data_IF_002971384553
#
_entry.id   IF_002971384553
#
_cell.length_a   1.000
_cell.length_b   1.000
_cell.length_c   1.000
_cell.angle_alpha   90.00
_cell.angle_beta   90.00
_cell.angle_gamma   90.00
#
_symmetry.space_group_name_H-M   'P 1'
#
loop_
_entity.id
_entity.type
_entity.pdbx_description
1 polymer ?
#
# COMPACT_ATOMS: atom_id res chain seq x y z
N UNK A 1 52.98 -32.30 6.51
CA UNK A 1 51.97 -32.64 5.85
C UNK A 1 50.80 -31.75 5.88
N UNK A 2 50.82 -30.44 5.45
CA UNK A 2 50.01 -29.66 5.85
C UNK A 2 48.35 -30.04 5.02
N UNK A 3 47.65 -30.26 6.16
CA UNK A 3 46.35 -30.18 6.25
C UNK A 3 45.48 -28.71 5.77
N UNK A 4 45.08 -28.67 4.20
CA UNK A 4 44.26 -27.32 4.00
C UNK A 4 43.00 -27.69 3.84
N UNK A 5 42.05 -27.65 5.22
CA UNK A 5 40.85 -27.91 4.24
C UNK A 5 40.05 -27.82 6.02
N UNK A 6 39.95 -26.89 6.54
CA UNK A 6 38.78 -26.46 7.22
C UNK A 6 38.06 -24.91 7.56
N UNK A 7 38.71 -24.03 6.59
CA UNK A 7 37.98 -22.63 6.39
C UNK A 7 37.22 -22.58 5.37
N UNK A 8 37.04 -23.33 4.41
CA UNK A 8 35.92 -23.58 2.69
C UNK A 8 34.85 -23.29 3.12
N UNK A 9 34.33 -24.13 4.31
CA UNK A 9 32.41 -24.07 4.49
C UNK A 9 32.29 -22.64 5.32
N UNK A 10 33.23 -21.70 5.46
CA UNK A 10 33.04 -20.41 5.91
C UNK A 10 32.80 -19.17 4.94
N UNK A 11 33.61 -19.43 4.03
CA UNK A 11 33.65 -18.70 2.83
C UNK A 11 32.40 -18.35 1.94
N UNK A 12 32.08 -20.20 1.73
CA UNK A 12 30.87 -20.60 0.84
C UNK A 12 28.89 -19.89 1.77
N UNK A 13 29.46 -20.21 2.74
CA UNK A 13 28.44 -19.09 4.10
C UNK A 13 28.26 -17.53 3.61
N UNK A 14 29.71 -17.09 3.64
CA UNK A 14 29.24 -15.22 3.89
C UNK A 14 29.44 -14.96 2.11
N UNK A 15 29.53 -15.84 0.97
CA UNK A 15 29.53 -15.50 -0.31
C UNK A 15 27.44 -15.56 -0.47
N UNK A 16 27.36 -16.85 0.06
CA UNK A 16 25.56 -17.19 0.25
C UNK A 16 24.94 -15.83 0.98
N UNK A 17 25.39 -15.85 1.87
CA UNK A 17 25.02 -14.77 2.75
C UNK A 17 25.36 -12.89 2.17
N UNK A 18 26.15 -12.71 1.41
CA UNK A 18 26.22 -11.33 0.76
C UNK A 18 25.03 -11.31 -0.69
N UNK A 19 25.07 -12.51 -1.28
CA UNK A 19 24.30 -12.98 -2.61
C UNK A 19 22.71 -12.71 -2.22
N UNK A 20 22.77 -13.26 -0.72
CA UNK A 20 20.87 -12.94 -0.47
C UNK A 20 20.80 -11.48 0.23
N UNK A 21 21.84 -10.57 0.95
CA UNK A 21 21.54 -9.48 1.05
C UNK A 21 21.69 -8.82 -0.17
N UNK A 22 22.35 -9.08 -0.85
CA UNK A 22 22.19 -8.54 -2.51
C UNK A 22 20.83 -8.26 -2.67
N UNK A 23 19.93 -9.22 -3.19
CA UNK A 23 19.24 -9.47 -3.45
C UNK A 23 17.68 -9.08 -2.63
N UNK A 24 17.95 -8.89 -1.71
CA UNK A 24 17.49 -8.28 -0.46
C UNK A 24 17.04 -7.09 -0.65
N UNK A 25 17.98 -6.16 -0.50
CA UNK A 25 18.32 -4.56 -0.71
C UNK A 25 17.90 -4.27 -2.20
N UNK A 26 17.62 -5.36 -3.30
CA UNK A 26 17.74 -5.20 -4.49
C UNK A 26 15.41 -5.35 -4.49
N UNK A 27 15.26 -6.16 -3.70
CA UNK A 27 13.48 -6.46 -3.93
C UNK A 27 12.86 -5.06 -3.65
N UNK A 28 12.54 -4.51 -4.51
CA UNK A 28 11.16 -3.47 -4.54
C UNK A 28 10.57 -3.26 -4.04
N UNK A 29 9.47 -4.95 -3.07
CA UNK A 29 8.45 -4.67 -2.12
C UNK A 29 9.19 -5.05 -0.54
N UNK A 30 10.19 -5.47 -0.77
CA UNK A 30 10.89 -5.74 1.04
C UNK A 30 11.16 -3.58 1.48
N UNK A 31 9.82 -3.44 1.81
CA UNK A 31 9.80 -1.83 2.59
C UNK A 31 10.69 -2.34 4.01
N UNK A 32 11.03 -1.42 4.36
CA UNK A 32 12.22 -1.43 5.33
C UNK A 32 12.13 -2.41 6.70
N UNK A 33 10.91 -2.53 7.50
CA UNK A 33 10.54 -3.41 8.43
C UNK A 33 10.38 -4.80 8.39
N UNK A 34 9.92 -5.11 6.67
CA UNK A 34 10.63 -6.10 5.91
C UNK A 34 11.58 -6.75 5.64
N UNK A 35 12.24 -5.35 4.94
CA UNK A 35 13.97 -5.73 4.93
C UNK A 35 14.29 -5.85 6.40
N UNK A 36 14.57 -5.20 7.22
CA UNK A 36 14.73 -5.62 8.26
C UNK A 36 14.95 -6.94 9.01
N UNK A 37 13.70 -7.78 8.87
CA UNK A 37 13.33 -8.89 9.18
C UNK A 37 14.11 -9.94 8.18
N UNK A 38 13.98 -9.97 6.81
CA UNK A 38 14.36 -11.06 6.11
C UNK A 38 16.22 -10.84 6.25
N UNK A 39 16.81 -9.62 6.66
CA UNK A 39 18.21 -9.65 7.43
C UNK A 39 18.79 -10.35 8.18
N UNK A 40 17.54 -10.06 9.23
CA UNK A 40 17.73 -10.73 10.52
C UNK A 40 17.87 -12.32 10.58
N UNK A 41 16.88 -12.92 9.53
CA UNK A 41 16.97 -14.55 9.01
C UNK A 41 17.63 -14.75 8.35
N UNK A 42 18.11 -14.17 7.62
CA UNK A 42 19.89 -14.31 6.72
C UNK A 42 20.74 -14.37 7.66
N UNK A 43 20.95 -13.06 8.81
CA UNK A 43 21.97 -13.10 9.67
C UNK A 43 22.07 -14.66 10.89
N UNK A 44 20.64 -14.88 11.22
CA UNK A 44 20.55 -16.18 12.28
C UNK A 44 21.12 -17.37 11.09
N UNK A 45 21.03 -17.68 9.78
CA UNK A 45 21.37 -19.15 9.09
C UNK A 45 22.86 -18.71 8.61
N UNK A 46 23.42 -17.26 8.50
CA UNK A 46 24.64 -17.69 7.78
C UNK A 46 25.78 -17.05 8.80
N UNK A 47 25.40 -16.36 9.78
CA UNK A 47 26.80 -15.49 10.75
C UNK A 47 26.60 -15.87 12.07
N UNK A 48 25.55 -16.16 12.65
CA UNK A 48 25.17 -16.91 13.72
C UNK A 48 24.39 -17.76 13.82
N UNK A 49 24.62 -19.01 12.98
CA UNK A 49 24.02 -20.68 12.69
C UNK A 49 24.13 -21.32 14.27
N UNK A 50 22.76 -20.70 14.92
CA UNK A 50 22.22 -21.79 15.85
C UNK A 50 22.11 -23.32 15.80
N UNK A 51 21.23 -23.95 16.61
CA UNK A 51 20.44 -24.71 16.13
C UNK A 51 19.89 -24.79 15.55
N UNK A 52 19.24 -25.89 14.06
CA UNK A 52 18.51 -25.69 12.93
C UNK A 52 17.16 -25.51 13.23
N UNK A 53 16.42 -25.75 14.82
CA UNK A 53 15.03 -25.64 15.00
C UNK A 53 15.05 -24.42 16.07
N UNK A 54 16.06 -23.56 16.20
CA UNK A 54 16.01 -22.25 16.39
C UNK A 54 16.52 -20.93 15.92
N UNK A 55 16.62 -21.00 14.78
CA UNK A 55 16.73 -19.98 13.49
C UNK A 55 16.04 -19.07 13.35
N UNK A 56 14.46 -18.94 13.92
CA UNK A 56 14.01 -17.76 14.06
C UNK A 56 13.87 -16.74 15.46
N UNK A 57 14.41 -17.85 16.85
CA UNK A 57 15.00 -17.54 17.50
C UNK A 57 16.12 -16.50 18.01
N UNK A 58 16.73 -16.97 16.77
CA UNK A 58 18.12 -16.23 16.85
C UNK A 58 17.78 -15.19 16.32
N UNK A 59 16.86 -15.25 15.17
CA UNK A 59 16.85 -13.83 14.67
C UNK A 59 15.92 -13.31 15.11
N UNK A 60 14.80 -13.46 16.29
CA UNK A 60 14.18 -12.40 17.20
C UNK A 60 14.92 -11.77 18.01
N UNK A 61 15.79 -12.82 19.08
CA UNK A 61 17.01 -12.10 19.63
C UNK A 61 17.92 -11.32 18.64
N UNK A 62 18.04 -10.85 17.87
CA UNK A 62 19.00 -10.09 16.70
C UNK A 62 17.88 -8.96 16.76
N UNK A 63 16.36 -8.95 16.64
CA UNK A 63 15.97 -7.85 16.67
C UNK A 63 15.40 -7.67 17.70
N UNK A 64 15.73 -7.68 19.04
CA UNK A 64 15.07 -7.65 20.10
C UNK A 64 13.97 -6.90 20.54
N UNK A 65 13.88 -6.01 21.44
CA UNK A 65 12.35 -5.70 21.89
C UNK A 65 12.17 -4.49 21.53
N UNK A 66 10.67 -4.36 21.36
CA UNK A 66 10.03 -3.06 20.99
C UNK A 66 8.85 -2.65 22.15
N UNK A 67 8.64 -1.70 23.11
CA UNK A 67 8.19 -1.54 23.95
C UNK A 67 7.44 -3.12 25.09
N UNK A 68 9.05 -3.36 24.68
CA UNK A 68 8.65 -4.79 26.03
C UNK A 68 8.16 -6.44 25.21
N UNK A 69 7.99 -5.84 23.89
CA UNK A 69 7.43 -6.75 23.18
C UNK A 69 8.34 -7.71 22.44
N UNK A 70 8.57 -8.74 21.90
CA UNK A 70 9.48 -9.32 20.63
C UNK A 70 8.64 -8.53 19.12
N UNK A 71 9.62 -7.53 18.96
CA UNK A 71 9.09 -6.83 17.55
C UNK A 71 9.40 -8.35 16.14
N UNK A 72 9.87 -9.35 16.30
CA UNK A 72 10.01 -10.54 15.11
C UNK A 72 8.52 -10.64 15.35
N UNK A 73 7.84 -11.16 16.30
CA UNK A 73 6.66 -11.02 16.21
C UNK A 73 5.83 -10.49 15.43
N UNK A 74 5.49 -8.81 15.58
CA UNK A 74 4.81 -8.24 14.95
C UNK A 74 5.31 -7.95 13.48
N UNK A 75 6.99 -8.22 13.16
CA UNK A 75 7.32 -8.08 11.76
C UNK A 75 6.76 -9.25 10.73
N UNK A 76 7.33 -10.57 11.65
CA UNK A 76 6.24 -11.86 11.09
C UNK A 76 4.78 -12.16 10.17
N UNK A 77 4.24 -11.29 11.59
CA UNK A 77 2.51 -10.79 11.47
C UNK A 77 2.85 -10.11 9.86
N UNK A 78 3.31 -8.71 9.79
CA UNK A 78 3.41 -7.40 8.52
C UNK A 78 3.71 -8.84 7.83
N UNK A 79 4.79 -9.68 7.58
CA UNK A 79 4.79 -10.43 6.15
C UNK A 79 3.83 -11.49 5.78
N UNK A 80 2.96 -11.62 7.06
CA UNK A 80 1.99 -12.64 6.10
C UNK A 80 1.10 -11.86 4.86
N UNK A 81 1.01 -12.94 4.02
CA UNK A 81 0.43 -13.23 3.12
C UNK A 81 -0.93 -12.38 2.77
N UNK A 82 -1.43 -11.13 2.28
CA UNK A 82 -2.75 -10.75 2.17
C UNK A 82 -2.67 -9.88 0.82
N UNK A 83 -4.08 -9.51 0.94
CA UNK A 83 -4.25 -7.95 0.18
C UNK A 83 -4.69 -7.00 0.83
N UNK A 84 -4.41 -5.71 0.36
CA UNK A 84 -4.08 -4.73 1.63
C UNK A 84 -5.32 -3.63 0.34
N UNK A 85 -6.52 -3.36 0.31
CA UNK A 85 -6.78 -2.49 -0.31
C UNK A 85 -6.46 -1.13 -0.63
N UNK A 86 -6.42 -0.43 -1.33
CA UNK A 86 -5.64 0.98 -1.70
C UNK A 86 -6.54 1.89 -0.80
N UNK A 87 -5.57 2.80 0.16
CA UNK A 87 -6.30 3.39 1.01
C UNK A 87 -7.48 4.18 0.81
N UNK A 88 -7.97 4.76 -0.63
CA UNK A 88 -8.86 5.44 -1.43
C UNK A 88 -9.98 4.47 -1.33
N UNK A 89 -10.10 3.24 -0.83
CA UNK A 89 -10.92 2.51 -0.88
C UNK A 89 -11.63 2.06 0.49
N UNK A 90 -10.81 2.55 1.98
CA UNK A 90 -10.77 2.72 3.01
C UNK A 90 -12.24 3.37 3.33
N UNK A 91 -12.93 3.53 4.97
CA UNK A 91 -13.80 4.26 5.16
C UNK A 91 -13.20 5.83 5.65
N UNK A 92 -13.76 6.85 4.60
CA UNK A 92 -13.03 8.35 4.98
C UNK A 92 -14.33 8.92 6.01
N UNK A 93 -14.13 9.57 6.88
CA UNK A 93 -14.91 10.48 7.83
C UNK A 93 -15.15 11.89 6.48
N UNK A 94 -16.24 12.67 6.87
CA UNK A 94 -16.38 13.60 5.79
C UNK A 94 -15.72 14.70 5.96
N UNK A 95 -15.09 14.93 4.42
CA UNK A 95 -14.33 16.21 3.81
C UNK A 95 -12.69 15.65 4.03
N UNK A 96 -12.58 14.08 4.05
CA UNK A 96 -11.39 13.38 3.94
C UNK A 96 -11.36 12.53 2.77
N UNK A 97 -12.45 12.22 2.03
CA UNK A 97 -12.70 11.23 1.29
C UNK A 97 -12.00 11.76 0.31
N UNK A 98 -11.83 10.97 -0.94
CA UNK A 98 -11.36 11.19 -2.59
C UNK A 98 -12.02 12.64 -3.40
N UNK A 99 -11.77 13.48 -3.86
CA UNK A 99 -12.92 14.46 -4.83
C UNK A 99 -13.56 13.26 -5.13
N UNK A 100 -14.51 13.68 -5.74
CA UNK A 100 -15.59 13.57 -6.59
C UNK A 100 -15.27 13.48 -8.23
N UNK A 101 -15.41 11.74 -8.95
CA UNK A 101 -14.85 11.71 -10.21
C UNK A 101 -16.28 11.60 -10.90
N UNK A 102 -17.16 12.22 -10.87
CA UNK A 102 -18.28 12.47 -11.58
C UNK A 102 -17.99 13.61 -12.72
N UNK A 103 -18.35 13.42 -14.33
CA UNK A 103 -18.13 14.88 -15.00
C UNK A 103 -19.10 15.97 -13.98
N UNK A 104 -18.48 17.10 -15.05
CA UNK A 104 -18.86 18.37 -13.92
C UNK A 104 -20.20 18.98 -14.80
N UNK A 105 -21.12 18.99 -13.71
CA UNK A 105 -22.38 19.57 -14.39
C UNK A 105 -22.34 20.87 -15.21
N UNK A 106 -21.22 21.84 -14.48
CA UNK A 106 -21.43 23.09 -14.50
C UNK A 106 -19.61 23.49 -14.26
N UNK A 107 -19.34 24.90 -15.09
CA UNK A 107 -17.87 25.10 -15.57
C UNK A 107 -17.48 26.23 -14.05
N UNK A 108 -16.39 26.04 -13.45
CA UNK A 108 -15.95 26.53 -11.96
C UNK A 108 -16.78 28.29 -12.31
N UNK A 109 -17.23 28.65 -11.60
CA UNK A 109 -17.61 29.85 -11.47
C UNK A 109 -16.26 30.17 -10.24
N UNK A 110 -15.23 30.63 -10.19
CA UNK A 110 -14.56 31.62 -9.28
C UNK A 110 -15.33 32.69 -8.02
N UNK A 111 -15.72 32.05 -6.99
CA UNK A 111 -16.77 32.59 -5.88
C UNK A 111 -15.23 33.42 -5.49
N UNK A 112 -15.43 35.19 -5.13
CA UNK A 112 -14.37 36.19 -4.38
C UNK A 112 -14.82 35.37 -2.84
N UNK A 113 -13.91 35.15 -2.01
CA UNK A 113 -14.23 35.12 -0.59
C UNK A 113 -14.75 36.46 -0.19
N UNK A 114 -15.94 35.96 0.74
CA UNK A 114 -16.72 37.38 1.01
C UNK A 114 -15.94 37.64 2.35
N UNK A 115 -15.01 39.24 2.46
CA UNK A 115 -14.56 39.67 3.11
C UNK A 115 -15.46 39.07 4.12
N UNK A 116 -14.56 39.23 5.59
CA UNK A 116 -15.04 38.93 6.43
C UNK A 116 -15.84 40.50 7.63
N UNK A 117 -16.87 40.47 7.42
CA UNK A 117 -18.02 41.72 7.64
C UNK A 117 -17.51 41.47 8.80
N UNK A 118 -16.99 42.51 9.91
CA UNK A 118 -16.95 43.25 10.84
C UNK A 118 -18.68 43.81 11.25
N UNK A 119 -19.10 43.09 11.98
CA UNK A 119 -20.42 44.62 12.72
C UNK A 119 -21.08 44.99 12.01
N UNK A 120 -22.19 44.86 12.67
CA UNK A 120 -23.64 45.38 12.36
C UNK A 120 -23.77 47.12 12.51
N UNK A 121 -24.65 47.48 11.76
CA UNK A 121 -25.15 48.32 11.24
C UNK A 121 -24.32 49.68 12.11
N UNK A 122 -24.84 51.40 11.21
CA UNK A 122 -25.45 52.39 11.09
C UNK A 122 -24.41 53.02 10.24
N UNK A 123 -25.48 53.74 9.43
CA UNK A 123 -25.32 55.07 8.90
C UNK A 123 -25.68 54.53 6.41
N UNK A 124 -26.77 54.89 6.54
CA UNK A 124 -26.88 55.21 5.47
C UNK A 124 -26.57 56.15 4.18
N UNK A 125 -25.42 56.12 4.07
CA UNK A 125 -24.24 56.74 3.08
C UNK A 125 -24.92 56.38 1.24
N UNK A 126 -25.20 57.12 0.85
CA UNK A 126 -25.62 57.52 -0.37
C UNK A 126 -24.36 55.82 -1.51
N UNK A 127 -25.32 54.73 -1.77
CA UNK A 127 -23.99 53.79 -2.46
C UNK A 127 -23.52 54.48 -3.76
N UNK A 128 -22.42 54.97 -2.81
CA UNK A 128 -21.26 55.25 -4.66
C UNK A 128 -20.96 53.54 -4.83
N UNK A 129 -21.10 53.19 -6.29
CA UNK A 129 -20.67 52.22 -6.38
C UNK A 129 -19.57 51.51 -5.79
N UNK A 130 -19.16 50.23 -5.35
CA UNK A 130 -17.64 49.66 -4.61
C UNK A 130 -17.37 49.69 -6.13
N UNK A 131 -16.05 50.33 -6.10
CA UNK A 131 -14.79 50.23 -7.27
C UNK A 131 -15.35 48.92 -7.57
N UNK A 132 -15.14 48.39 -9.03
CA UNK A 132 -14.96 46.69 -9.23
C UNK A 132 -13.42 46.23 -8.48
N UNK A 133 -14.09 44.97 -8.06
CA UNK A 133 -12.61 44.62 -7.49
C UNK A 133 -11.45 43.76 -8.25
N UNK A 134 -10.67 44.91 -8.10
CA UNK A 134 -9.16 45.34 -9.04
C UNK A 134 -9.10 43.72 -8.42
N UNK A 135 -9.13 42.77 -8.62
CA UNK A 135 -8.20 41.58 -8.39
C UNK A 135 -6.53 41.74 -9.15
N UNK A 136 -5.38 42.29 -7.86
CA UNK A 136 -3.91 42.01 -8.67
C UNK A 136 -3.45 40.92 -8.20
N UNK A 137 -3.26 40.11 -10.00
CA UNK A 137 -2.55 39.49 -10.20
C UNK A 137 -1.62 40.00 -11.24
N UNK A 138 -0.26 39.64 -10.61
CA UNK A 138 0.96 40.09 -11.46
C UNK A 138 0.47 39.41 -12.82
N UNK A 139 1.24 40.58 -13.90
CA UNK A 139 0.99 40.21 -15.08
C UNK A 139 1.37 38.92 -15.82
N UNK A 140 2.10 38.31 -14.69
CA UNK A 140 2.59 36.33 -15.52
C UNK A 140 2.59 35.87 -14.35
N UNK A 141 0.81 36.04 -13.67
CA UNK A 141 0.39 35.16 -13.18
C UNK A 141 -0.61 33.98 -13.89
N UNK A 142 -0.15 33.32 -14.30
CA UNK A 142 -0.57 32.13 -14.83
C UNK A 142 -1.09 31.09 -13.21
N UNK A 143 -2.86 31.39 -12.73
CA UNK A 143 -3.37 30.50 -12.25
C UNK A 143 -3.41 28.72 -12.20
N UNK A 144 -2.49 28.13 -11.10
CA UNK A 144 -2.62 26.82 -11.34
C UNK A 144 -3.56 26.06 -11.97
N UNK A 145 -3.79 25.25 -13.17
CA UNK A 145 -4.69 25.05 -13.95
C UNK A 145 -4.73 23.94 -12.84
N UNK A 146 -6.56 24.45 -12.74
CA UNK A 146 -6.98 23.26 -11.32
C UNK A 146 -7.13 22.13 -12.42
N UNK A 147 -6.74 20.90 -12.01
CA UNK A 147 -7.03 19.24 -12.05
C UNK A 147 -8.05 19.13 -12.64
N UNK A 148 -9.47 19.63 -11.86
CA UNK A 148 -10.91 19.70 -11.92
C UNK A 148 -11.83 20.20 -13.51
N UNK A 149 -10.80 21.18 -14.25
CA UNK A 149 -11.39 21.82 -15.55
C UNK A 149 -10.40 21.70 -16.19
N UNK A 150 -9.49 21.10 -16.76
CA UNK A 150 -8.58 19.75 -17.31
C UNK A 150 -9.41 18.88 -17.40
N UNK A 151 -9.92 18.23 -16.52
CA UNK A 151 -10.16 16.62 -17.03
C UNK A 151 -12.07 17.06 -16.84
N UNK A 152 -12.30 18.12 -16.99
CA UNK A 152 -13.97 18.04 -16.57
C UNK A 152 -14.54 17.52 -15.75
N UNK A 153 -14.14 17.46 -14.39
CA UNK A 153 -14.14 16.35 -13.41
C UNK A 153 -15.01 16.99 -12.05
N UNK A 154 -15.32 16.65 -11.54
CA UNK A 154 -16.38 17.81 -10.05
C UNK A 154 -15.66 18.17 -9.25
N UNK A 155 -14.74 17.49 -8.61
CA UNK A 155 -13.80 17.30 -7.13
C UNK A 155 -13.89 17.53 -6.28
N UNK A 156 -15.45 18.23 -5.88
CA UNK A 156 -16.35 18.31 -4.69
C UNK A 156 -16.13 17.06 -3.59
N UNK A 157 -16.12 17.60 -2.40
CA UNK A 157 -16.05 16.47 -1.12
C UNK A 157 -16.88 15.49 -1.79
N UNK A 158 -16.46 13.84 -2.03
CA UNK A 158 -17.65 13.15 -1.74
C UNK A 158 -18.22 12.52 -0.77
N UNK A 159 -19.15 11.55 -1.10
CA UNK A 159 -20.53 11.00 0.15
C UNK A 159 -20.78 9.76 -0.60
N UNK A 160 -20.94 9.39 -1.49
CA UNK A 160 -20.79 7.91 -2.23
C UNK A 160 -19.42 7.14 -2.27
N UNK A 161 -19.47 6.26 -1.91
CA UNK A 161 -18.20 5.37 -2.45
C UNK A 161 -19.01 4.07 -3.28
N UNK A 162 -18.57 3.61 -4.60
CA UNK A 162 -18.79 2.61 -5.02
C UNK A 162 -17.39 2.08 -5.53
N UNK A 163 -17.37 0.47 -5.49
CA UNK A 163 -16.23 -0.59 -5.23
C UNK A 163 -16.35 -1.01 -6.08
N UNK A 164 -15.44 -0.63 -7.71
CA UNK A 164 -15.50 -2.20 -8.63
C UNK A 164 -14.13 -2.61 -8.60
N UNK A 165 -14.24 -4.02 -8.64
CA UNK A 165 -13.46 -5.28 -8.62
C UNK A 165 -12.77 -5.62 -9.72
N UNK A 166 -11.21 -5.61 -10.12
CA UNK A 166 -10.84 -5.66 -11.28
C UNK A 166 -11.39 -7.98 -11.40
N UNK A 167 -12.07 -7.87 -12.69
CA UNK A 167 -12.23 -8.62 -13.03
C UNK A 167 -11.15 -10.61 -13.25
N UNK A 168 -10.12 -9.58 -13.41
CA UNK A 168 -8.39 -10.34 -13.52
C UNK A 168 -8.07 -10.81 -12.03
N UNK A 169 -7.93 -9.83 -11.27
CA UNK A 169 -7.06 -9.85 -9.86
C UNK A 169 -8.05 -9.86 -8.92
N UNK A 170 -9.20 -9.69 -9.16
CA UNK A 170 -10.20 -9.08 -7.61
C UNK A 170 -9.70 -8.17 -7.09
N UNK A 171 -8.83 -7.12 -7.35
CA UNK A 171 -8.55 -5.68 -6.62
C UNK A 171 -9.49 -4.77 -6.77
N UNK A 172 -9.54 -4.44 -6.03
CA UNK A 172 -10.55 -3.11 -5.72
C UNK A 172 -10.09 -1.67 -5.93
N UNK A 173 -10.56 -1.00 -6.79
CA UNK A 173 -10.35 0.02 -7.38
C UNK A 173 -11.69 1.15 -6.81
N UNK A 174 -11.79 2.17 -5.76
CA UNK A 174 -12.84 2.92 -4.69
C UNK A 174 -13.03 4.56 -6.30
N UNK A 175 -14.21 4.52 -6.19
CA UNK A 175 -15.71 5.56 -7.24
C UNK A 175 -15.88 6.28 -6.09
N UNK A 176 -15.43 7.66 -6.43
CA UNK A 176 -16.17 8.79 -5.52
C UNK A 176 -16.89 9.72 -5.96
N UNK A 177 -18.30 10.06 -5.21
CA UNK A 177 -19.21 10.74 -5.76
C UNK A 177 -19.61 11.79 -4.61
N UNK A 178 -19.87 13.18 -5.06
CA UNK A 178 -20.64 14.22 -3.86
C UNK A 178 -21.93 13.70 -3.62
N UNK A 179 -22.91 14.63 -3.32
CA UNK A 179 -24.42 13.90 -3.02
C UNK A 179 -24.67 14.36 -4.01
N UNK A 180 -24.52 15.71 -4.84
CA UNK A 180 -25.19 16.01 -6.36
C UNK A 180 -24.78 15.46 -7.68
N UNK A 181 -23.97 14.19 -7.49
CA UNK A 181 -23.69 13.09 -8.28
C UNK A 181 -24.14 11.46 -7.66
N UNK A 182 -25.26 11.51 -7.22
CA UNK A 182 -25.64 10.18 -6.82
C UNK A 182 -26.36 9.77 -7.91
N UNK A 183 -27.12 10.02 -8.62
CA UNK A 183 -27.36 9.33 -9.71
C UNK A 183 -26.28 8.58 -10.63
N UNK A 184 -25.37 9.58 -10.90
CA UNK A 184 -23.99 9.08 -11.20
C UNK A 184 -23.41 7.62 -10.29
N UNK A 185 -23.29 8.13 -8.96
CA UNK A 185 -22.99 6.94 -8.43
C UNK A 185 -23.92 5.57 -8.64
N UNK A 186 -25.03 5.36 -8.69
CA UNK A 186 -26.09 4.72 -8.65
C UNK A 186 -25.99 4.08 -10.20
N UNK A 187 -25.86 4.90 -11.25
CA UNK A 187 -24.94 4.00 -12.54
C UNK A 187 -23.63 3.37 -12.82
N UNK A 188 -22.76 3.88 -11.64
CA UNK A 188 -21.46 3.30 -11.88
C UNK A 188 -22.04 1.53 -11.12
N UNK A 189 -22.08 2.41 -9.47
CA UNK A 189 -23.20 0.88 -9.07
C UNK A 189 -23.68 -0.43 -9.74
N UNK A 190 -24.39 0.02 -11.11
CA UNK A 190 -25.18 -0.68 -11.45
C UNK A 190 -24.02 -1.41 -12.29
N UNK A 191 -23.22 -0.37 -13.08
CA UNK A 191 -22.62 -1.28 -14.52
C UNK A 191 -21.33 -2.17 -13.97
N UNK A 192 -21.37 -1.70 -12.66
CA UNK A 192 -19.89 -2.76 -12.31
C UNK A 192 -20.33 -4.28 -11.55
N UNK A 193 -21.71 -4.48 -11.33
CA UNK A 193 -22.40 -5.13 -10.52
C UNK A 193 -22.29 -6.66 -10.43
N UNK A 194 -22.63 -7.07 -12.10
CA UNK A 194 -22.00 -7.93 -12.63
C UNK A 194 -20.48 -8.60 -13.06
N UNK A 195 -19.95 -7.53 -12.85
CA UNK A 195 -18.16 -7.70 -12.80
C UNK A 195 -17.94 -8.43 -11.46
N UNK A 196 -18.15 -6.97 -10.44
CA UNK A 196 -18.05 -7.78 -8.73
C UNK A 196 -18.40 -9.17 -8.85
N UNK A 197 -19.52 -9.38 -8.71
CA UNK A 197 -20.25 -10.71 -8.89
C UNK A 197 -19.39 -12.21 -9.53
N UNK A 198 -18.81 -11.23 -10.72
CA UNK A 198 -17.88 -12.78 -11.29
C UNK A 198 -16.54 -12.67 -11.21
N UNK A 199 -15.89 -11.77 -10.26
CA UNK A 199 -14.74 -11.12 -9.73
C UNK A 199 -14.07 -12.37 -8.95
N UNK A 200 -12.29 -12.87 -8.83
CA UNK A 200 -11.99 -13.86 -8.67
C UNK A 200 -11.93 -12.80 -6.79
N UNK A 201 -12.16 -13.99 -6.16
CA UNK A 201 -10.36 -13.40 -4.71
C UNK A 201 -9.58 -12.56 -4.75
N UNK A 202 -9.10 -11.81 -4.17
CA UNK A 202 -8.19 -10.72 -4.35
C UNK A 202 -6.94 -11.58 -4.59
N UNK A 203 -6.19 -11.30 -5.71
CA UNK A 203 -4.34 -11.37 -5.38
C UNK A 203 -3.24 -10.79 -4.36
N UNK A 204 -2.90 -11.50 -3.47
CA UNK A 204 -2.13 -10.60 -2.68
C UNK A 204 -1.28 -9.72 -3.02
N UNK A 205 -1.16 -8.84 -2.28
CA UNK A 205 -0.13 -7.59 -2.74
C UNK A 205 0.88 -7.18 -1.43
N UNK A 206 0.73 -8.03 -0.82
CA UNK A 206 1.71 -7.39 0.52
C UNK A 206 1.90 -8.90 1.50
N UNK A 207 3.45 -8.68 1.78
CA UNK A 207 3.64 -9.84 2.37
C UNK A 207 4.42 -10.76 1.57
N UNK A 208 4.68 -12.34 2.51
CA UNK A 208 5.14 -13.13 1.37
C UNK A 208 6.60 -13.29 0.67
N UNK A 209 7.24 -12.52 1.92
CA UNK A 209 8.30 -12.58 1.75
C UNK A 209 9.58 -13.36 2.17
N UNK A 210 9.10 -13.77 2.79
CA UNK A 210 10.18 -14.80 4.28
C UNK A 210 9.47 -16.07 3.37
N UNK A 211 8.91 -16.56 3.15
CA UNK A 211 8.70 -17.44 1.82
C UNK A 211 9.82 -17.89 0.48
N UNK A 212 9.72 -16.39 0.15
CA UNK A 212 10.40 -16.20 -1.52
C UNK A 212 11.76 -16.55 -1.05
N UNK A 213 12.50 -16.41 -0.15
CA UNK A 213 13.75 -16.27 0.31
C UNK A 213 14.25 -17.61 0.63
N UNK A 214 13.37 -18.43 1.97
CA UNK A 214 13.40 -18.93 2.97
C UNK A 214 12.72 -20.38 2.82
N UNK A 215 12.68 -21.25 3.44
CA UNK A 215 12.03 -22.66 3.02
C UNK A 215 12.07 -22.85 4.10
N UNK A 216 10.35 -22.92 4.70
CA UNK A 216 10.73 -23.78 6.00
C UNK A 216 8.67 -23.58 6.46
N UNK A 217 8.12 -24.46 7.25
CA UNK A 217 6.36 -24.85 7.30
C UNK A 217 5.77 -23.06 7.59
N UNK A 218 6.22 -21.95 6.61
CA UNK A 218 5.79 -20.63 6.77
C UNK A 218 4.12 -20.51 6.94
N UNK A 219 3.01 -21.72 6.71
CA UNK A 219 1.63 -21.27 7.33
C UNK A 219 1.84 -21.77 8.46
N UNK A 220 2.32 -22.46 9.39
CA UNK A 220 2.40 -22.55 10.67
C UNK A 220 2.92 -21.79 11.45
N UNK A 221 3.95 -21.58 10.84
CA UNK A 221 4.77 -19.75 11.15
C UNK A 221 3.45 -18.91 11.30
N UNK A 222 3.16 -18.13 10.22
CA UNK A 222 2.12 -17.55 9.91
C UNK A 222 0.97 -17.55 10.79
N UNK A 223 -0.11 -18.55 10.87
CA UNK A 223 -0.98 -19.26 11.83
C UNK A 223 -0.45 -18.71 13.38
N UNK A 224 1.00 -18.63 13.52
CA UNK A 224 1.21 -18.39 14.98
C UNK A 224 1.16 -17.09 15.10
N UNK A 225 1.78 -16.18 14.42
CA UNK A 225 2.34 -14.62 14.53
C UNK A 225 1.08 -14.30 13.89
N UNK A 226 0.37 -14.42 12.77
CA UNK A 226 -0.68 -13.27 12.35
C UNK A 226 -2.06 -12.98 12.99
N UNK A 227 -2.91 -12.38 12.73
CA UNK A 227 -4.36 -12.09 13.54
C UNK A 227 -4.67 -13.26 13.10
N UNK A 228 -6.14 -13.83 14.28
CA UNK A 228 -6.77 -15.24 14.20
C UNK A 228 -7.61 -15.18 12.60
N UNK A 229 -8.07 -13.96 12.15
CA UNK A 229 -8.69 -14.22 11.01
C UNK A 229 -7.72 -14.32 9.81
N UNK A 230 -6.46 -13.87 9.39
CA UNK A 230 -5.82 -14.32 9.19
C UNK A 230 -5.61 -16.07 8.44
N UNK A 231 -6.20 -16.08 7.01
CA UNK A 231 -6.32 -17.68 6.45
C UNK A 231 -5.06 -17.33 4.98
N UNK A 232 -4.66 -18.41 4.69
CA UNK A 232 -3.77 -18.58 3.69
C UNK A 232 -4.40 -18.10 2.17
N UNK A 233 -3.90 -17.22 1.85
CA UNK A 233 -4.40 -16.95 0.60
C UNK A 233 -4.35 -18.38 -0.32
N UNK A 234 -5.25 -18.17 -1.63
CA UNK A 234 -5.44 -19.29 -2.60
C UNK A 234 -4.33 -19.33 -3.64
N UNK A 235 -3.82 -18.07 -3.83
CA UNK A 235 -2.69 -17.86 -4.78
C UNK A 235 -1.02 -18.14 -4.08
N UNK A 236 -0.92 -19.41 -2.86
CA UNK A 236 -0.02 -19.46 -2.12
C UNK A 236 0.62 -18.17 -1.10
N UNK A 237 1.69 -18.66 -0.51
CA UNK A 237 1.89 -17.81 0.99
C UNK A 237 3.56 -16.84 0.17
N UNK A 238 4.08 -17.31 -1.37
CA UNK A 238 5.05 -16.24 -1.57
C UNK A 238 4.64 -15.37 -2.51
N UNK A 239 5.77 -14.06 -2.28
CA UNK A 239 5.34 -13.38 -3.32
C UNK A 239 5.59 -13.42 -4.50
N UNK A 240 6.34 -14.72 -5.16
CA UNK A 240 7.39 -14.53 -6.46
C UNK A 240 6.26 -15.66 -6.95
N UNK A 241 5.35 -16.07 -6.79
CA UNK A 241 4.30 -16.99 -6.47
C UNK A 241 3.04 -16.62 -7.20
N UNK A 242 2.72 -15.11 -7.02
CA UNK A 242 1.57 -14.54 -7.24
C UNK A 242 1.48 -14.05 -8.74
N UNK A 243 0.13 -14.09 -9.40
CA UNK A 243 0.11 -13.52 -10.77
C UNK A 243 0.64 -12.29 -10.62
N UNK A 244 1.81 -11.71 -11.69
CA UNK A 244 1.86 -10.19 -11.68
C UNK A 244 0.60 -9.14 -12.69
N UNK A 245 -0.22 -8.42 -11.79
CA UNK A 245 -1.15 -7.71 -12.56
C UNK A 245 0.07 -6.63 -13.74
N UNK A 246 0.50 -7.40 -14.90
CA UNK A 246 0.82 -6.65 -15.72
C UNK A 246 2.20 -7.67 -17.05
N UNK A 247 2.40 -8.48 -15.94
CA UNK A 247 3.84 -9.28 -16.29
C UNK A 247 3.45 -10.94 -16.21
N UNK A 248 3.74 -11.75 -17.60
CA UNK A 248 3.64 -13.24 -16.91
C UNK A 248 4.04 -13.46 -15.97
N UNK A 249 3.97 -14.29 -15.41
CA UNK A 249 4.80 -14.75 -13.86
C UNK A 249 5.83 -15.03 -14.12
N UNK A 250 6.99 -15.25 -13.54
CA UNK A 250 8.34 -15.30 -13.55
C UNK A 250 8.88 -16.65 -14.25
N UNK A 251 9.59 -16.63 -14.97
CA UNK A 251 10.12 -18.47 -15.34
C UNK A 251 10.94 -18.53 -14.66
N UNK A 252 10.29 -19.55 -14.04
CA UNK A 252 11.70 -20.11 -12.63
C UNK A 252 11.50 -19.43 -11.39
N UNK A 253 10.66 -19.90 -10.03
CA UNK A 253 10.88 -19.55 -8.76
C UNK A 253 12.27 -19.92 -8.42
N UNK A 254 13.09 -18.60 -7.92
CA UNK A 254 14.77 -18.70 -7.74
C UNK A 254 15.23 -20.08 -6.43
N UNK A 255 16.22 -20.80 -5.94
CA UNK A 255 16.03 -21.27 -5.45
C UNK A 255 16.26 -20.86 -4.01
N UNK A 256 14.82 -21.21 -3.29
CA UNK A 256 14.99 -21.02 -1.74
C UNK A 256 15.87 -21.57 -0.87
N UNK A 257 16.50 -21.04 0.04
CA UNK A 257 17.07 -21.40 1.04
C UNK A 257 16.57 -21.87 2.30
N UNK A 258 17.24 -23.41 3.02
CA UNK A 258 16.39 -23.82 3.92
C UNK A 258 15.98 -22.90 5.60
N UNK A 259 15.40 -22.27 5.61
CA UNK A 259 15.15 -22.22 7.04
C UNK A 259 14.18 -23.24 7.81
N UNK A 260 15.45 -24.49 8.29
CA UNK A 260 14.93 -25.36 9.35
C UNK A 260 15.23 -25.01 10.67
#
# INVERSE_FOLDING_TARGET
MNTPDADAPRLDRAETHAETVHRIFGDRRAAPPARELLLAVAYALFVAPGDPGRVLNTAARALGLEGGRPRFDALVAADAPRYEPPRAAGDWGPGQAPGCEAPRLRPYVYRPRRPATSGDEEAAVPLRRPPEPVVHVGPDYIPPVDYRNERQICGADSHHKVLELDPRTGWVRPHWFCKRHVDHAERVADQVREQNEAAPEPIPNRGGLLPAYFKAPWEDVYRHYAPASWEPPPYGLSADDWPDPGNPPPVRSPRRLRAV
#
